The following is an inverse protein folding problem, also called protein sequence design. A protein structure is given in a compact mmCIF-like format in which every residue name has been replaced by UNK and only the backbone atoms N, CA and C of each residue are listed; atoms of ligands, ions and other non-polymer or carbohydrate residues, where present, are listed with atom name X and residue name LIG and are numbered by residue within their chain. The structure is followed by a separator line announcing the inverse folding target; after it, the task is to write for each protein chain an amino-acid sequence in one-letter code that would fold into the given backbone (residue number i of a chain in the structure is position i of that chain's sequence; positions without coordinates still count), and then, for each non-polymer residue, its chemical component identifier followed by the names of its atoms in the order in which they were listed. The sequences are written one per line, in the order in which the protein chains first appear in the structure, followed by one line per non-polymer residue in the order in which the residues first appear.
data_IF_549391132472
#
_entry.id   IF_549391132472
#
_cell.length_a   1.000
_cell.length_b   1.000
_cell.length_c   1.000
_cell.angle_alpha   90.00
_cell.angle_beta   90.00
_cell.angle_gamma   90.00
#
_symmetry.space_group_name_H-M   'P 1'
#
loop_
_entity.id
_entity.type
_entity.pdbx_description
1 polymer ?
#
# COMPACT_ATOMS: atom_id res chain seq x y z
N UNK A 1 -4.33 20.23 27.50
CA UNK A 1 -5.05 19.12 27.19
C UNK A 1 -6.16 18.70 26.02
N UNK A 2 -5.77 18.68 25.11
CA UNK A 2 -7.06 18.23 23.46
C UNK A 2 -7.81 17.03 24.19
N UNK A 3 -9.17 17.38 24.53
CA UNK A 3 -9.93 16.18 25.10
C UNK A 3 -10.24 15.03 24.09
N UNK A 4 -9.98 13.97 24.85
CA UNK A 4 -10.17 13.18 23.13
C UNK A 4 -11.76 12.29 23.18
N UNK A 5 -11.86 12.55 21.74
CA UNK A 5 -13.56 12.60 21.53
C UNK A 5 -13.47 10.98 20.87
N UNK A 6 -14.81 10.21 21.15
CA UNK A 6 -14.70 8.92 20.77
C UNK A 6 -14.98 8.98 19.43
N UNK A 7 -14.13 8.12 18.64
CA UNK A 7 -14.44 8.15 16.96
C UNK A 7 -15.82 7.50 16.37
N UNK A 8 -16.45 8.36 16.05
CA UNK A 8 -17.84 8.01 15.47
C UNK A 8 -18.16 6.63 14.56
N UNK A 9 -19.12 5.90 15.16
CA UNK A 9 -19.28 4.36 14.73
C UNK A 9 -19.02 4.56 13.10
N UNK A 10 -18.78 5.23 12.19
CA UNK A 10 -18.60 5.03 10.47
C UNK A 10 -16.94 4.95 10.98
N UNK A 11 -16.36 5.14 11.50
CA UNK A 11 -14.88 5.01 11.44
C UNK A 11 -14.57 3.65 12.09
N UNK A 12 -15.12 3.24 13.47
CA UNK A 12 -14.78 2.29 13.84
C UNK A 12 -15.56 1.04 12.91
N UNK A 13 -16.31 1.00 12.37
CA UNK A 13 -16.65 -0.20 11.08
C UNK A 13 -16.25 0.07 10.10
N UNK A 14 -15.22 1.04 9.34
CA UNK A 14 -14.40 1.30 8.15
C UNK A 14 -13.32 0.12 9.08
N UNK A 15 -12.76 0.72 10.09
CA UNK A 15 -11.50 0.03 10.72
C UNK A 15 -11.30 -1.47 10.66
N UNK A 16 -12.52 -2.33 11.00
CA UNK A 16 -12.33 -3.37 11.06
C UNK A 16 -12.41 -4.06 9.39
N UNK A 17 -12.83 -3.23 8.45
CA UNK A 17 -12.62 -4.15 7.00
C UNK A 17 -11.55 -5.24 7.36
N UNK A 18 -10.63 -5.00 7.18
CA UNK A 18 -9.23 -5.66 7.17
C UNK A 18 -9.30 -6.86 7.99
N UNK A 19 -9.98 -6.93 9.52
CA UNK A 19 -9.85 -8.11 10.09
C UNK A 19 -10.00 -9.20 9.49
N UNK A 20 -11.60 -9.33 8.64
CA UNK A 20 -11.82 -10.77 8.32
C UNK A 20 -10.93 -11.68 7.18
N UNK A 21 -10.45 -10.78 6.37
CA UNK A 21 -9.27 -10.84 5.69
C UNK A 21 -8.13 -11.42 6.79
N UNK A 22 -7.61 -10.85 7.28
CA UNK A 22 -6.31 -11.10 8.05
C UNK A 22 -6.71 -12.12 9.05
N UNK A 23 -8.15 -12.66 9.81
CA UNK A 23 -8.45 -13.93 10.46
C UNK A 23 -8.25 -15.15 9.47
N UNK A 24 -8.53 -15.00 8.22
CA UNK A 24 -8.97 -15.87 7.30
C UNK A 24 -6.80 -16.20 6.93
N UNK A 25 -6.38 -15.28 6.50
CA UNK A 25 -5.21 -15.93 5.88
C UNK A 25 -4.56 -16.22 7.68
N UNK A 26 -4.79 -15.91 8.51
CA UNK A 26 -4.40 -16.65 9.65
C UNK A 26 -4.08 -18.30 10.15
N UNK A 27 -6.05 -18.49 10.04
CA UNK A 27 -6.77 -19.96 9.45
C UNK A 27 -5.98 -20.84 8.51
N UNK A 28 -5.69 -20.07 7.19
CA UNK A 28 -5.29 -20.86 6.31
C UNK A 28 -3.60 -21.14 6.23
N UNK A 29 -2.50 -19.90 7.31
CA UNK A 29 -1.49 -20.71 7.75
C UNK A 29 -1.29 -21.96 8.82
N UNK A 30 -2.54 -21.38 9.56
CA UNK A 30 -1.94 -22.51 10.61
C UNK A 30 -2.68 -24.17 10.55
N UNK A 31 -3.56 -24.19 9.04
CA UNK A 31 -3.70 -25.12 8.32
C UNK A 31 -2.76 -25.83 7.73
N UNK A 32 -1.65 -25.35 7.34
CA UNK A 32 -0.74 -25.56 6.41
C UNK A 32 0.22 -25.48 7.78
N UNK A 33 0.59 -25.76 8.79
CA UNK A 33 1.48 -25.72 9.79
C UNK A 33 2.52 -24.53 9.96
N UNK A 34 1.99 -23.52 9.27
CA UNK A 34 2.99 -22.45 9.31
C UNK A 34 3.12 -21.79 10.60
N UNK A 35 4.64 -21.87 10.83
CA UNK A 35 4.82 -21.21 12.20
C UNK A 35 3.94 -20.00 12.44
N UNK A 36 3.66 -20.04 14.40
CA UNK A 36 2.51 -19.38 14.94
C UNK A 36 2.98 -17.83 15.03
N UNK A 37 4.31 -17.30 14.84
CA UNK A 37 4.90 -16.39 14.88
C UNK A 37 4.71 -15.58 13.81
N UNK A 38 4.51 -15.97 12.23
CA UNK A 38 4.08 -15.31 11.57
C UNK A 38 2.54 -14.78 11.66
N UNK A 39 1.69 -15.47 11.33
CA UNK A 39 0.13 -15.21 11.37
C UNK A 39 0.07 -14.62 12.49
N UNK A 40 0.82 -14.76 13.90
CA UNK A 40 0.22 -14.10 15.26
C UNK A 40 0.63 -12.29 15.18
N UNK A 41 2.21 -12.40 14.54
CA UNK A 41 2.56 -11.05 13.86
C UNK A 41 1.85 -10.54 13.08
N UNK A 42 0.98 -10.70 11.66
CA UNK A 42 0.01 -10.35 11.26
C UNK A 42 -1.07 -9.74 11.52
N UNK A 43 -1.45 -10.93 12.44
CA UNK A 43 -2.95 -10.39 13.63
C UNK A 43 -2.62 -9.28 14.43
N UNK A 44 -1.34 -9.23 14.86
CA UNK A 44 -1.18 -8.31 16.27
C UNK A 44 -0.83 -6.87 15.15
N UNK A 45 -0.13 -7.36 14.23
CA UNK A 45 -0.15 -5.58 13.23
C UNK A 45 -1.77 -5.45 12.91
N UNK A 46 -2.62 -6.01 12.71
CA UNK A 46 -3.91 -5.54 12.12
C UNK A 46 -4.31 -5.34 13.38
N UNK A 47 -4.72 -5.48 14.25
CA UNK A 47 -5.09 -5.35 15.34
C UNK A 47 -4.43 -3.83 16.17
N UNK A 48 -3.09 -3.71 15.95
CA UNK A 48 -2.70 -2.14 16.36
C UNK A 48 -2.81 -1.05 15.04
N UNK A 49 -2.68 -1.69 14.09
CA UNK A 49 -3.30 -0.86 12.76
C UNK A 49 -4.62 -0.28 12.92
N UNK A 50 -6.12 -1.03 13.76
CA UNK A 50 -7.22 -0.77 13.97
C UNK A 50 -6.90 0.28 15.25
N UNK A 51 -6.46 -0.28 16.15
CA UNK A 51 -6.20 0.90 17.63
C UNK A 51 -5.45 2.12 17.37
N UNK A 52 -4.21 1.95 16.59
CA UNK A 52 -3.70 3.57 15.57
C UNK A 52 -4.62 4.33 15.03
N UNK A 53 -5.29 4.00 14.26
CA UNK A 53 -6.43 4.34 13.41
C UNK A 53 -7.27 4.97 14.51
N UNK A 54 -8.16 4.42 15.72
CA UNK A 54 -9.00 5.18 15.87
C UNK A 54 -8.35 5.67 17.13
N UNK A 55 -7.30 5.97 17.72
CA UNK A 55 -6.47 7.25 17.95
C UNK A 55 -6.12 8.11 17.67
N UNK A 56 -5.58 8.10 16.45
CA UNK A 56 -5.68 9.21 15.25
C UNK A 56 -6.98 9.90 14.92
N UNK A 57 -8.48 9.12 14.30
CA UNK A 57 -9.09 10.10 14.68
C UNK A 57 -9.90 10.57 15.57
N UNK A 58 -9.83 10.31 16.48
CA UNK A 58 -10.29 10.97 18.23
C UNK A 58 -9.42 11.85 18.53
N UNK A 59 -8.49 12.26 17.74
CA UNK A 59 -7.96 13.34 17.66
C UNK A 59 -7.89 14.50 16.74
N UNK A 60 -8.48 14.57 15.91
CA UNK A 60 -8.94 15.40 14.98
C UNK A 60 -7.94 16.41 14.57
N UNK A 61 -6.50 16.05 14.30
CA UNK A 61 -5.56 17.21 13.80
C UNK A 61 -5.04 16.99 12.54
N UNK A 62 -5.13 17.90 11.88
CA UNK A 62 -4.73 18.41 10.52
C UNK A 62 -3.22 18.55 10.41
N UNK A 63 -2.18 17.71 9.52
CA UNK A 63 -0.73 17.91 8.96
C UNK A 63 -0.50 19.57 8.76
N UNK A 64 0.33 20.12 9.70
CA UNK A 64 0.50 21.34 8.72
C UNK A 64 1.99 21.22 7.97
N UNK A 65 1.68 21.70 7.52
CA UNK A 65 2.18 22.50 6.15
C UNK A 65 4.07 21.79 5.97
N UNK A 66 4.58 22.37 6.74
CA UNK A 66 6.35 21.90 7.15
C UNK A 66 6.50 20.44 7.39
N UNK A 67 5.70 20.01 7.71
CA UNK A 67 5.29 18.11 8.21
C UNK A 67 5.73 17.28 6.97
N UNK A 68 4.83 18.07 5.86
CA UNK A 68 5.18 17.66 4.41
C UNK A 68 6.22 17.47 3.83
N UNK A 69 7.36 18.32 3.78
CA UNK A 69 8.45 18.12 2.94
C UNK A 69 9.25 17.32 4.11
N UNK A 70 9.11 17.29 5.27
CA UNK A 70 9.68 16.47 6.31
C UNK A 70 9.31 14.87 6.55
N UNK A 71 7.91 14.66 6.11
CA UNK A 71 7.31 13.39 5.42
C UNK A 71 7.86 12.77 4.22
N UNK A 72 7.75 14.24 3.01
CA UNK A 72 8.46 13.58 2.01
C UNK A 72 9.76 13.07 2.01
N UNK A 73 10.78 13.79 2.61
CA UNK A 73 12.10 13.43 2.73
C UNK A 73 12.71 12.23 3.54
N UNK A 74 11.93 12.21 4.69
CA UNK A 74 11.80 10.70 5.48
C UNK A 74 11.21 9.19 4.39
N UNK A 75 10.05 9.74 3.56
CA UNK A 75 9.70 8.65 3.14
C UNK A 75 10.50 8.48 1.63
N UNK A 76 11.48 9.43 1.11
CA UNK A 76 12.28 8.78 0.05
C UNK A 76 13.35 8.33 0.66
N UNK A 77 13.99 8.63 2.13
CA UNK A 77 15.14 8.32 2.39
C UNK A 77 15.02 6.73 3.10
N UNK A 78 13.62 6.24 3.16
CA UNK A 78 13.01 4.88 3.42
C UNK A 78 13.28 4.28 2.40
N UNK A 79 12.63 4.81 1.32
CA UNK A 79 13.22 3.89 0.32
C UNK A 79 14.63 3.77 -0.40
N UNK A 80 15.51 4.78 0.00
CA UNK A 80 16.82 4.66 -0.17
C UNK A 80 17.16 4.06 0.52
N UNK A 81 17.13 3.82 1.91
CA UNK A 81 17.41 3.02 2.57
C UNK A 81 17.53 1.41 2.06
N UNK A 82 16.90 1.00 1.16
CA UNK A 82 16.88 -0.37 0.97
C UNK A 82 18.17 -0.53 -0.75
N UNK A 83 18.78 0.18 -0.67
CA UNK A 83 20.12 0.07 -1.43
C UNK A 83 21.37 -0.41 -0.46
N UNK A 84 21.40 -0.02 0.80
CA UNK A 84 22.39 -0.14 1.94
C UNK A 84 22.08 -1.51 2.59
N UNK A 85 20.91 -2.45 2.42
CA UNK A 85 21.11 -3.56 2.52
C UNK A 85 21.80 -4.76 1.30
N UNK A 86 22.39 -5.52 2.00
CA UNK A 86 22.88 -6.35 1.21
C UNK A 86 21.36 -7.24 0.16
N UNK A 87 21.81 -7.68 -1.37
CA UNK A 87 20.58 -7.48 -2.30
C UNK A 87 20.54 -8.87 -2.07
N UNK A 88 18.74 -9.16 -2.01
CA UNK A 88 18.71 -11.00 -2.49
C UNK A 88 18.60 -10.85 -4.10
N UNK A 89 19.51 -11.53 -4.56
CA UNK A 89 19.57 -11.38 -6.20
C UNK A 89 19.45 -10.50 -6.72
N UNK A 90 19.84 -9.11 -6.62
CA UNK A 90 20.45 -7.95 -7.35
C UNK A 90 18.64 -7.37 -6.70
N UNK A 91 18.07 -7.33 -5.94
CA UNK A 91 16.31 -7.31 -5.67
C UNK A 91 16.71 -6.13 -4.04
N UNK A 92 16.16 -4.96 -4.04
CA UNK A 92 16.18 -4.17 -3.59
C UNK A 92 15.04 -3.11 -2.74
N UNK A 93 13.89 -4.11 -2.19
CA UNK A 93 12.65 -3.73 -2.05
C UNK A 93 12.47 -3.54 -0.10
N UNK A 94 13.44 -4.62 0.25
CA UNK A 94 13.54 -4.37 1.84
C UNK A 94 14.64 -3.53 2.68
N UNK A 95 14.07 -3.14 4.17
CA UNK A 95 14.48 -2.32 4.95
C UNK A 95 14.95 -3.40 6.12
N UNK A 96 15.75 -3.69 6.22
CA UNK A 96 15.93 -4.70 7.82
C UNK A 96 16.11 -3.59 8.77
N UNK A 97 15.25 -4.33 9.62
CA UNK A 97 15.13 -3.53 11.20
C UNK A 97 14.54 -4.39 12.05
N UNK A 98 15.41 -4.62 13.17
CA UNK A 98 15.04 -5.28 14.46
C UNK A 98 14.36 -7.01 13.98
N UNK A 99 15.24 -7.69 12.89
CA UNK A 99 14.81 -9.02 12.94
C UNK A 99 14.08 -9.10 11.80
N UNK A 100 13.56 -7.32 11.26
CA UNK A 100 11.72 -7.71 10.47
C UNK A 100 12.64 -7.20 9.20
N UNK A 101 11.86 -8.07 7.87
CA UNK A 101 12.05 -7.62 6.49
C UNK A 101 10.89 -6.57 6.53
N UNK A 102 10.90 -5.05 6.32
CA UNK A 102 10.09 -4.14 5.39
C UNK A 102 9.71 -3.76 4.02
N UNK A 103 8.87 -4.08 3.54
CA UNK A 103 9.10 -4.04 2.16
C UNK A 103 8.23 -2.38 1.94
N UNK A 104 9.68 -1.12 1.41
CA UNK A 104 9.14 0.06 1.93
C UNK A 104 8.76 0.58 0.76
N UNK A 105 8.23 0.13 -0.43
CA UNK A 105 7.50 0.77 -1.23
C UNK A 105 5.63 0.68 -0.73
N UNK A 106 5.63 -0.34 -0.27
CA UNK A 106 3.99 -0.69 0.46
C UNK A 106 4.00 -0.10 1.73
N UNK A 107 4.98 0.44 2.15
CA UNK A 107 4.72 1.38 3.06
C UNK A 107 4.44 2.71 2.82
N UNK A 108 4.98 3.55 1.67
CA UNK A 108 5.90 5.15 1.76
C UNK A 108 4.75 5.45 0.66
N UNK A 109 4.06 4.36 -0.42
CA UNK A 109 3.55 4.73 -1.63
C UNK A 109 2.24 4.88 -1.02
N UNK A 110 1.13 4.70 -0.27
CA UNK A 110 0.08 5.54 0.13
C UNK A 110 0.49 7.02 0.37
N UNK A 111 1.79 7.09 1.38
CA UNK A 111 2.21 8.28 2.05
C UNK A 111 2.28 8.84 0.96
N UNK A 112 3.43 8.80 -0.23
CA UNK A 112 3.50 9.72 -1.44
C UNK A 112 2.31 10.10 -2.53
N UNK A 113 1.46 9.07 -1.94
CA UNK A 113 -0.34 9.75 -3.15
C UNK A 113 -0.83 10.88 -2.48
N UNK A 114 -0.35 10.82 -1.26
CA UNK A 114 -1.31 11.61 -0.15
C UNK A 114 -0.90 13.08 -0.48
N UNK A 115 0.89 12.93 -0.14
CA UNK A 115 1.72 14.05 -0.47
C UNK A 115 1.81 14.40 -1.87
N UNK A 116 1.63 14.24 -2.85
CA UNK A 116 1.39 14.56 -4.36
C UNK A 116 -0.18 15.58 -4.10
N UNK A 117 -0.79 15.09 -3.71
CA UNK A 117 -2.42 15.95 -3.44
C UNK A 117 -2.03 17.06 -2.59
N UNK A 118 -1.22 16.88 -1.01
CA UNK A 118 -0.94 17.88 -0.90
C UNK A 118 -0.46 19.06 -0.95
N UNK A 119 0.24 18.79 -1.64
CA UNK A 119 1.22 19.70 -1.99
C UNK A 119 1.40 20.98 -3.37
N UNK A 120 -0.08 21.24 -3.18
CA UNK A 120 -0.87 22.22 -4.13
C UNK A 120 -0.01 22.45 -5.95
N UNK A 121 0.06 23.72 -6.22
CA UNK A 121 -0.32 23.52 -7.53
C UNK A 121 1.22 24.07 -8.14
N UNK A 122 2.03 23.57 -7.47
CA UNK A 122 3.55 23.33 -7.59
C UNK A 122 4.31 22.66 -8.50
N UNK A 123 5.47 22.91 -8.84
CA UNK A 123 5.98 21.85 -9.59
C UNK A 123 6.54 20.28 -8.71
N UNK A 124 6.65 20.17 -7.59
CA UNK A 124 7.30 19.34 -6.57
C UNK A 124 6.17 18.15 -6.68
N UNK A 125 4.78 18.17 -6.90
CA UNK A 125 4.21 16.58 -7.07
C UNK A 125 4.65 16.43 -8.02
N UNK A 126 5.41 16.78 -9.17
CA UNK A 126 5.78 15.87 -10.24
C UNK A 126 6.79 15.44 -10.40
N UNK A 127 7.95 16.59 -9.56
CA UNK A 127 9.40 15.96 -9.17
C UNK A 127 9.02 14.78 -8.66
N UNK A 128 8.64 14.65 -7.52
CA UNK A 128 7.99 13.47 -6.46
C UNK A 128 8.11 12.42 -6.81
N UNK A 129 6.55 12.50 -7.80
CA UNK A 129 5.91 11.22 -8.56
C UNK A 129 7.06 10.24 -9.31
N UNK A 130 8.18 11.58 -10.04
CA UNK A 130 9.17 10.86 -10.99
C UNK A 130 10.02 10.60 -10.04
N UNK A 131 10.81 10.97 -9.41
CA UNK A 131 11.86 10.30 -7.99
C UNK A 131 11.22 9.18 -7.58
N UNK A 132 10.38 8.85 -6.94
CA UNK A 132 10.03 8.15 -6.56
C UNK A 132 9.90 6.78 -7.37
N UNK A 133 8.57 7.14 -8.80
CA UNK A 133 8.58 6.12 -9.61
C UNK A 133 10.26 5.79 -10.34
N UNK A 134 11.33 6.28 -10.43
CA UNK A 134 12.72 5.95 -10.73
C UNK A 134 13.02 4.97 -10.07
N UNK A 135 13.07 5.57 -8.30
CA UNK A 135 13.57 4.81 -7.42
C UNK A 135 12.82 3.23 -7.28
N UNK A 136 11.39 3.28 -7.26
CA UNK A 136 10.82 1.78 -7.84
C UNK A 136 11.05 1.16 -8.67
N UNK A 137 11.43 1.78 -9.99
CA UNK A 137 12.39 1.06 -11.33
C UNK A 137 13.75 0.04 -10.98
N UNK A 138 14.43 1.16 -9.91
CA UNK A 138 15.41 0.61 -9.65
C UNK A 138 15.65 -0.37 -8.18
N UNK A 139 14.83 -1.13 -7.70
CA UNK A 139 14.04 -1.61 -6.71
C UNK A 139 13.45 -3.03 -7.27
N UNK A 140 13.63 -3.42 -8.83
CA UNK A 140 12.68 -3.88 -9.56
C UNK A 140 11.30 -4.84 -9.66
N UNK A 141 10.19 -3.57 -8.65
CA UNK A 141 9.27 -4.51 -8.23
C UNK A 141 7.81 -3.43 -8.93
N UNK A 142 7.76 -4.76 -9.58
CA UNK A 142 6.79 -4.47 -10.81
C UNK A 142 5.41 -3.78 -10.25
N UNK A 143 5.26 -4.67 -8.99
CA UNK A 143 4.05 -4.29 -8.24
C UNK A 143 3.67 -3.05 -7.33
N UNK A 144 4.61 -2.54 -6.94
CA UNK A 144 4.89 -1.73 -6.88
C UNK A 144 4.92 0.17 -7.97
N UNK A 145 5.79 -0.09 -8.70
CA UNK A 145 5.96 0.48 -10.21
C UNK A 145 4.83 0.58 -10.16
N UNK A 146 4.06 -0.04 -10.89
CA UNK A 146 2.76 -0.03 -11.16
C UNK A 146 1.35 0.24 -10.20
N UNK A 147 1.41 0.26 -9.38
CA UNK A 147 0.42 0.44 -8.11
C UNK A 147 0.44 1.67 -8.03
N UNK A 148 1.60 2.45 -7.76
CA UNK A 148 2.22 3.67 -7.65
C UNK A 148 1.93 4.97 -8.70
N UNK A 149 2.83 4.41 -9.73
CA UNK A 149 2.77 4.86 -10.98
C UNK A 149 1.43 5.07 -11.85
N UNK A 150 0.40 4.00 -11.97
CA UNK A 150 -1.07 4.59 -12.34
C UNK A 150 -1.63 5.39 -11.08
N UNK A 151 -1.87 4.69 -9.71
CA UNK A 151 -2.44 6.01 -9.32
C UNK A 151 -2.11 7.47 -8.64
N UNK A 152 -0.82 7.44 -9.32
CA UNK A 152 -0.32 9.03 -8.78
C UNK A 152 -0.63 9.89 -10.21
N UNK A 153 -0.39 9.04 -11.31
CA UNK A 153 -0.63 9.64 -12.87
C UNK A 153 -1.95 10.15 -12.63
N UNK A 154 -3.14 9.52 -11.95
CA UNK A 154 -4.39 9.59 -12.12
C UNK A 154 -4.68 11.07 -10.89
N UNK A 155 -3.63 11.22 -9.84
CA UNK A 155 -3.72 12.47 -9.47
C UNK A 155 -3.25 13.55 -10.15
N UNK A 156 -1.94 13.57 -10.77
CA UNK A 156 -1.23 14.71 -11.94
C UNK A 156 -2.25 14.59 -12.74
N UNK A 157 -3.16 14.04 -13.43
CA UNK A 157 -4.08 14.12 -14.73
C UNK A 157 -4.66 15.42 -14.64
N UNK A 158 -4.96 15.82 -13.62
CA UNK A 158 -5.90 17.05 -13.72
C UNK A 158 -4.74 18.47 -13.66
N UNK A 159 -4.15 18.22 -13.25
CA UNK A 159 -2.94 19.40 -13.25
C UNK A 159 -2.09 19.56 -14.82
N UNK A 160 -2.10 18.59 -15.45
CA UNK A 160 -1.58 19.10 -16.90
C UNK A 160 -2.52 19.56 -17.67
N UNK A 161 -2.39 21.03 -17.82
CA UNK A 161 -3.06 21.44 -18.89
C UNK A 161 -2.65 21.73 -20.41
N UNK A 162 -1.64 21.22 -20.89
CA UNK A 162 -1.23 21.06 -22.12
C UNK A 162 -1.29 19.53 -22.38
N UNK A 163 -1.94 19.47 -23.63
CA UNK A 163 -2.13 17.81 -24.16
C UNK A 163 -0.43 17.03 -24.25
N UNK A 164 0.52 17.77 -24.54
CA UNK A 164 1.61 16.99 -24.94
C UNK A 164 2.30 16.51 -23.30
N UNK A 165 1.89 17.51 -22.14
CA UNK A 165 2.62 16.62 -20.48
C UNK A 165 1.53 15.62 -20.58
N UNK A 166 -0.02 15.35 -20.80
CA UNK A 166 -0.71 14.18 -20.69
C UNK A 166 0.00 12.88 -21.50
N UNK A 167 0.57 13.12 -22.41
CA UNK A 167 1.29 12.32 -23.15
C UNK A 167 2.39 11.88 -22.91
N UNK A 168 2.89 12.56 -22.49
CA UNK A 168 4.32 12.82 -21.85
C UNK A 168 4.37 11.48 -20.36
N UNK A 169 3.50 11.92 -19.64
CA UNK A 169 3.40 11.36 -18.17
C UNK A 169 3.20 9.84 -18.86
N UNK A 170 1.83 9.65 -19.75
CA UNK A 170 1.04 8.17 -20.08
C UNK A 170 2.54 7.57 -20.49
N UNK A 171 3.49 8.27 -21.79
CA UNK A 171 4.59 7.53 -22.16
C UNK A 171 5.31 6.86 -21.22
N UNK A 172 6.26 7.61 -20.15
CA UNK A 172 6.62 7.70 -19.02
C UNK A 172 6.21 6.53 -18.31
N UNK A 173 4.70 6.51 -17.74
CA UNK A 173 4.53 5.47 -16.94
C UNK A 173 4.22 4.11 -17.61
N UNK A 174 3.70 4.00 -18.95
CA UNK A 174 3.51 2.90 -19.83
C UNK A 174 5.42 2.32 -20.09
N UNK A 175 6.05 2.63 -20.14
CA UNK A 175 7.42 2.69 -20.14
C UNK A 175 8.25 1.79 -18.82
N UNK A 176 8.25 2.88 -18.26
CA UNK A 176 8.44 2.04 -16.30
C UNK A 176 7.55 0.92 -16.42
N UNK A 177 6.15 0.23 -16.22
CA UNK A 177 5.80 -0.37 -16.08
C UNK A 177 6.02 -1.68 -17.02
N UNK A 178 6.37 -1.40 -18.84
CA UNK A 178 6.34 -2.23 -19.41
C UNK A 178 7.86 -2.91 -18.84
N UNK A 179 9.03 -1.95 -18.53
CA UNK A 179 10.44 -2.27 -18.32
C UNK A 179 10.08 -3.82 -17.15
N UNK A 180 9.11 -3.26 -16.11
CA UNK A 180 9.11 -4.05 -14.91
C UNK A 180 8.66 -5.00 -15.29
N UNK A 181 7.60 -5.24 -15.99
CA UNK A 181 7.21 -6.44 -15.95
C UNK A 181 7.53 -7.52 -17.25
N UNK A 182 8.46 -7.25 -18.26
CA UNK A 182 9.61 -7.78 -18.63
C UNK A 182 10.78 -8.03 -18.12
N UNK A 183 11.08 -7.53 -16.89
CA UNK A 183 12.40 -7.90 -15.96
C UNK A 183 11.57 -8.18 -14.68
N UNK A 184 11.24 -8.95 -14.78
CA UNK A 184 9.92 -9.50 -13.09
C UNK A 184 11.30 -9.98 -12.39
N UNK A 185 11.47 -9.83 -11.47
CA UNK A 185 12.62 -10.54 -10.22
C UNK A 185 12.21 -12.23 -9.88
N UNK A 186 13.54 -12.81 -10.15
CA UNK A 186 13.84 -14.13 -9.86
C UNK A 186 13.56 -14.51 -8.38
N UNK A 187 13.02 -14.27 -7.48
CA UNK A 187 12.69 -14.49 -6.33
C UNK A 187 12.22 -15.89 -6.53
N UNK A 188 12.12 -16.50 -5.92
CA UNK A 188 10.84 -17.69 -5.50
C UNK A 188 10.26 -17.37 -4.42
N UNK A 189 8.74 -17.90 -4.70
CA UNK A 189 7.89 -17.42 -3.64
C UNK A 189 8.14 -17.62 -2.04
N UNK A 190 7.28 -16.86 -1.28
CA UNK A 190 7.42 -17.57 -0.26
C UNK A 190 5.42 -18.19 -0.14
N UNK A 191 5.04 -19.00 0.31
CA UNK A 191 3.84 -19.41 -0.29
C UNK A 191 3.14 -18.75 0.83
N UNK A 192 2.88 -18.90 2.01
CA UNK A 192 2.25 -17.83 3.20
C UNK A 192 2.11 -16.28 2.81
N UNK A 193 3.11 -16.37 1.86
CA UNK A 193 2.90 -14.37 1.63
C UNK A 193 2.07 -14.39 0.39
N UNK A 194 2.83 -15.30 -0.86
CA UNK A 194 2.41 -14.30 -2.07
C UNK A 194 1.58 -15.20 -2.66
N UNK A 195 1.36 -16.79 -1.71
CA UNK A 195 0.39 -17.52 -3.13
C UNK A 195 -0.51 -18.37 -1.68
N UNK A 196 -0.94 -17.94 -0.54
CA UNK A 196 -1.57 -17.81 0.08
C UNK A 196 -3.18 -18.29 -0.05
N UNK A 197 -3.50 -17.37 -1.08
CA UNK A 197 -4.99 -17.47 -1.96
C UNK A 197 -4.68 -18.97 -2.71
N UNK A 198 -3.81 -19.47 -2.95
CA UNK A 198 -3.47 -20.98 -3.41
C UNK A 198 -3.89 -21.94 -2.42
N UNK A 199 -2.70 -21.80 -1.53
CA UNK A 199 -3.08 -22.24 -0.36
C UNK A 199 -4.58 -22.69 0.15
N UNK A 200 -5.18 -21.66 0.39
CA UNK A 200 -6.79 -21.63 0.20
C UNK A 200 -7.20 -22.87 -0.47
N UNK A 201 -6.81 -22.51 -1.75
CA UNK A 201 -7.40 -23.81 -2.74
C UNK A 201 -6.91 -24.89 -2.89
N UNK A 202 -5.87 -25.49 -2.34
CA UNK A 202 -5.13 -26.76 -1.39
C UNK A 202 -6.38 -28.02 -0.12
N UNK A 203 -7.03 -26.48 0.51
CA UNK A 203 -8.02 -27.07 1.42
C UNK A 203 -9.09 -27.15 0.52
N UNK A 204 -9.48 -25.98 0.03
CA UNK A 204 -11.26 -26.67 -0.81
C UNK A 204 -10.90 -24.96 -2.00
N UNK A 205 -12.19 -25.64 -3.33
CA UNK A 205 -12.02 -24.37 -4.21
C UNK A 205 -13.16 -23.21 -3.65
N UNK A 206 -14.19 -23.58 -2.49
CA UNK A 206 -14.79 -22.80 -1.77
C UNK A 206 -14.18 -21.97 -1.18
N UNK A 207 -13.19 -22.29 0.22
CA UNK A 207 -12.43 -21.29 0.88
C UNK A 207 -11.14 -20.36 -0.39
N UNK A 208 -11.02 -20.82 -1.61
CA UNK A 208 -10.01 -19.84 -2.95
C UNK A 208 -10.81 -18.90 -2.90
N UNK A 209 -12.34 -18.96 -3.63
CA UNK A 209 -13.03 -17.92 -3.64
C UNK A 209 -13.73 -16.75 -2.70
N UNK A 210 -13.79 -17.47 -1.24
CA UNK A 210 -14.09 -16.92 -0.26
C UNK A 210 -13.00 -15.84 -0.21
N UNK A 211 -11.66 -16.26 -0.22
CA UNK A 211 -10.28 -15.58 -0.37
C UNK A 211 -10.57 -14.39 -1.35
N UNK A 212 -10.68 -14.56 -2.33
CA UNK A 212 -10.88 -13.54 -3.77
C UNK A 212 -11.84 -12.55 -3.33
N UNK A 213 -12.74 -13.09 -2.54
CA UNK A 213 -13.83 -11.97 -2.52
C UNK A 213 -13.35 -11.16 -0.86
N UNK A 214 -13.33 -11.57 0.01
CA UNK A 214 -12.41 -11.02 1.07
C UNK A 214 -10.90 -10.04 0.67
N UNK A 215 -10.71 -10.39 -0.41
CA UNK A 215 -9.28 -9.57 -0.97
C UNK A 215 -9.81 -8.72 -1.27
N UNK A 216 -11.12 -8.53 -2.64
CA UNK A 216 -11.99 -7.28 -2.99
C UNK A 216 -11.90 -6.38 -2.16
N UNK A 217 -12.83 -6.82 -0.95
CA UNK A 217 -13.31 -6.03 -0.20
C UNK A 217 -12.46 -4.87 0.41
N UNK A 218 -10.86 -5.43 0.82
CA UNK A 218 -10.05 -4.50 0.85
C UNK A 218 -10.12 -3.35 0.22
N UNK A 219 -10.62 -3.06 -0.85
CA UNK A 219 -10.00 -2.61 -1.97
C UNK A 219 -11.41 -1.34 -1.84
N UNK A 220 -12.54 -1.30 -1.16
CA UNK A 220 -13.54 -1.43 -1.66
C UNK A 220 -13.94 0.16 -0.59
N UNK A 221 -13.77 0.20 0.47
CA UNK A 221 -13.97 1.59 1.30
C UNK A 221 -13.05 2.98 0.73
N UNK A 222 -12.02 2.65 -0.05
CA UNK A 222 -11.62 3.37 -1.30
C UNK A 222 -12.37 4.09 -2.22
N UNK A 223 -13.42 3.66 -2.57
CA UNK A 223 -13.43 3.65 -4.10
C UNK A 223 -15.47 4.31 -3.74
N UNK A 224 -15.83 3.74 -2.88
CA UNK A 224 -17.37 4.43 -2.15
C UNK A 224 -17.65 5.01 -1.53
N UNK A 225 -16.33 5.77 -0.67
CA UNK A 225 -16.51 6.45 0.43
C UNK A 225 -15.76 7.96 0.54
N UNK A 226 -14.74 8.42 -1.01
CA UNK A 226 -14.53 9.27 -1.01
C UNK A 226 -15.27 10.25 -1.67
N UNK A 227 -15.10 11.68 -0.18
CA UNK A 227 -16.18 12.65 -0.26
C UNK A 227 -15.68 13.62 -0.27
N UNK A 228 -16.23 14.99 -0.89
CA UNK A 228 -15.83 16.21 -0.93
C UNK A 228 -14.36 16.21 -1.90
N UNK A 229 -13.43 17.26 -1.25
CA UNK A 229 -11.98 17.23 -2.12
C UNK A 229 -11.64 16.13 -1.78
N UNK A 230 -11.51 14.99 -1.06
CA UNK A 230 -10.52 14.00 -1.06
C UNK A 230 -10.98 13.10 -2.13
N UNK A 231 -11.98 12.89 -2.60
CA UNK A 231 -12.52 11.92 -3.68
C UNK A 231 -11.50 11.43 -4.70
N UNK A 232 -10.61 12.26 -5.18
CA UNK A 232 -10.11 11.54 -6.59
C UNK A 232 -8.50 11.16 -4.93
N UNK A 233 -7.79 11.52 -4.32
CA UNK A 233 -6.94 10.63 -3.42
C UNK A 233 -7.54 9.07 -3.17
N UNK A 234 -8.83 9.53 -2.27
CA UNK A 234 -9.84 8.33 -2.46
C UNK A 234 -9.54 7.08 -3.48
N UNK A 235 -10.20 7.29 -4.68
CA UNK A 235 -10.16 6.92 -5.88
C UNK A 235 -8.78 5.86 -6.31
N UNK A 236 -7.77 7.38 -6.78
CA UNK A 236 -6.13 7.02 -6.38
C UNK A 236 -5.47 5.58 -5.09
N UNK A 237 -6.27 6.33 -4.09
CA UNK A 237 -5.85 4.90 -2.88
C UNK A 237 -6.91 3.19 -3.53
N UNK A 238 -7.62 3.70 -3.98
CA UNK A 238 -8.56 2.65 -4.33
C UNK A 238 -7.43 1.45 -5.49
N UNK A 239 -6.97 2.56 -6.33
CA UNK A 239 -6.92 1.86 -7.64
C UNK A 239 -4.66 1.19 -7.26
N UNK A 240 -4.70 2.14 -6.14
CA UNK A 240 -3.26 1.64 -5.49
C UNK A 240 -3.41 -0.19 -5.11
N UNK A 241 -4.05 -0.09 -4.39
CA UNK A 241 -4.72 -1.00 -3.62
C UNK A 241 -5.42 -2.03 -4.64
N UNK A 242 -6.03 -2.05 -5.26
CA UNK A 242 -6.14 -2.97 -6.24
C UNK A 242 -5.65 -3.30 -7.32
N UNK A 243 -4.54 -2.93 -7.92
CA UNK A 243 -3.31 -3.02 -8.65
C UNK A 243 -2.66 -4.03 -7.65
N UNK A 244 -1.77 -3.32 -6.55
CA UNK A 244 -1.37 -4.13 -5.68
C UNK A 244 -1.88 -5.52 -5.00
N UNK A 245 -3.20 -5.70 -5.24
CA UNK A 245 -3.58 -7.17 -5.20
C UNK A 245 -3.96 -7.61 -6.07
N UNK A 246 -3.84 -7.79 -7.54
CA UNK A 246 -4.42 -8.17 -8.88
C UNK A 246 -2.99 -8.50 -9.06
N UNK A 247 -1.48 -7.64 -8.53
CA UNK A 247 -0.31 -7.96 -9.25
C UNK A 247 0.25 -9.52 -8.73
N UNK A 248 -0.39 -9.73 -7.20
CA UNK A 248 -0.29 -10.73 -6.25
C UNK A 248 -0.47 -12.28 -6.98
N UNK A 249 -1.50 -11.70 -8.45
CA UNK A 249 -2.13 -12.76 -9.07
C UNK A 249 -1.48 -13.33 -10.13
N UNK A 250 0.22 -12.55 -10.42
CA UNK A 250 0.61 -12.53 -11.56
C UNK A 250 2.10 -12.84 -11.54
N UNK A 251 2.52 -11.87 -10.46
CA UNK A 251 4.28 -12.21 -9.55
C UNK A 251 4.15 -12.49 -8.30
N UNK A 252 5.24 -12.81 -7.83
CA UNK A 252 5.52 -13.34 -6.88
C UNK A 252 5.77 -11.66 -5.78
N UNK A 253 4.34 -11.25 -5.85
CA UNK A 253 4.21 -10.14 -4.87
C UNK A 253 3.21 -10.64 -3.67
N UNK A 254 3.71 -10.04 -2.20
CA UNK A 254 2.97 -9.95 -1.38
C UNK A 254 1.09 -9.75 -1.33
N UNK A 255 0.61 -10.69 -0.78
CA UNK A 255 -0.86 -10.36 -0.91
C UNK A 255 -1.32 -9.35 0.67
N UNK A 256 -1.69 -8.07 0.05
CA UNK A 256 -2.07 -7.11 0.93
C UNK A 256 -2.79 -8.35 2.32
N UNK A 257 -2.69 -8.01 3.40
CA UNK A 257 -3.41 -7.98 4.72
C UNK A 257 -3.27 -9.73 5.01
N UNK A 258 -4.06 -10.61 4.02
CA UNK A 258 -4.03 -11.98 4.17
C UNK A 258 -2.78 -13.07 3.72
N UNK A 259 -1.81 -12.27 3.21
CA UNK A 259 -0.24 -13.06 3.06
C UNK A 259 0.37 -12.34 4.66
N UNK A 260 1.19 -13.17 5.19
CA UNK A 260 2.30 -12.85 5.95
C UNK A 260 3.06 -11.48 5.58
N UNK A 261 3.20 -10.30 6.22
CA UNK A 261 4.04 -9.35 6.19
C UNK A 261 3.38 -8.03 6.61
N UNK A 262 4.42 -7.65 7.47
CA UNK A 262 4.49 -6.28 8.49
C UNK A 262 3.83 -4.98 7.40
N UNK A 263 4.95 -4.89 6.40
CA UNK A 263 4.43 -3.69 5.25
C UNK A 263 3.05 -3.35 4.85
N UNK A 264 2.75 -4.60 3.76
CA UNK A 264 1.64 -4.08 3.44
C UNK A 264 -0.01 -4.31 4.48
N UNK A 265 0.19 -3.99 5.75
CA UNK A 265 -0.46 -4.10 7.22
C UNK A 265 -0.29 -2.76 7.36
N UNK A 266 0.32 -1.86 7.65
CA UNK A 266 0.93 -0.74 7.95
C UNK A 266 0.75 0.07 6.40
N UNK A 267 1.16 -0.25 5.45
CA UNK A 267 0.44 0.27 4.17
C UNK A 267 -0.90 1.09 4.27
N UNK A 268 -1.42 -0.45 4.28
CA UNK A 268 -3.33 -0.44 4.29
C UNK A 268 -3.48 0.98 5.38
N UNK A 269 -3.21 0.78 6.37
CA UNK A 269 -3.44 1.87 7.46
C UNK A 269 -3.30 2.62 7.65
N UNK A 270 -2.08 3.26 7.15
CA UNK A 270 -1.87 4.38 6.25
C UNK A 270 -2.95 5.08 5.02
N UNK A 271 -3.01 4.42 4.34
CA UNK A 271 -4.03 4.60 3.59
C UNK A 271 -5.40 5.01 3.94
N UNK A 272 -5.69 3.78 4.39
CA UNK A 272 -6.63 4.25 5.74
C UNK A 272 -7.04 5.56 6.32
N UNK A 273 -6.00 5.68 7.16
CA UNK A 273 -5.71 7.05 7.78
C UNK A 273 -6.14 8.22 6.78
N UNK A 274 -5.74 8.14 5.82
CA UNK A 274 -5.88 8.99 5.22
C UNK A 274 -7.12 9.57 4.49
N UNK A 275 -7.60 8.60 3.49
CA UNK A 275 -9.15 8.67 3.86
C UNK A 275 -10.49 8.87 5.27
N UNK A 276 -9.99 8.69 5.99
CA UNK A 276 -11.20 8.75 7.30
C UNK A 276 -10.69 9.91 8.01
N UNK A 277 -9.51 10.60 7.60
CA UNK A 277 -9.07 12.11 7.92
C UNK A 277 -9.66 13.31 7.84
N UNK A 278 -10.74 13.71 8.59
CA UNK A 278 -11.71 14.60 8.38
C UNK A 278 -10.61 15.74 8.22
N UNK A 279 -11.45 17.29 7.28
CA UNK A 279 -11.20 18.13 7.24
C UNK A 279 -10.40 19.06 8.53
#
# INVERSE_FOLDING_TARGET
MSAIKLPGWRVFRRSLIPLPACLFGAYIMYHHGVSIVFWLTNLSATILGIIITLFIQSRQKTFPARNLNLAAGLSVGFLLLTFFNKDMFGVHRWVFVGGLNLNAGLITCPVFLMLIVRQGSSLRPLVLFTIVTVILLMQPDASQVSAFSIAAMLLLWSRCKLPLHKVLLILFVSAANLYTWLNLDGLAPVDYVERIVYMAGHISKFLQYVAIVLLALLAAPFFVQGTGNNSLLSFSLGVYFSITLLSAFIGNFPVIIMGYGLSPVIGYFIGLNQLLSKK
#
